data_IF_752094770092
#
_entry.id   IF_752094770092
#
_cell.length_a   1.000
_cell.length_b   1.000
_cell.length_c   1.000
_cell.angle_alpha   90.00
_cell.angle_beta   90.00
_cell.angle_gamma   90.00
#
_symmetry.space_group_name_H-M   'P 1'
#
loop_
_entity.id
_entity.type
_entity.pdbx_description
1 polymer ?
#
# COMPACT_ATOMS: atom_id res chain seq x y z
N UNK A 1 -11.75 4.49 30.94
CA UNK A 1 -11.66 3.10 29.71
C UNK A 1 -11.94 3.62 28.42
N UNK A 2 -12.92 4.20 28.15
CA UNK A 2 -13.25 4.28 26.96
C UNK A 2 -13.07 5.48 26.14
N UNK A 3 -13.07 6.66 27.28
CA UNK A 3 -12.09 8.09 26.55
C UNK A 3 -10.42 7.78 25.73
N UNK A 4 -10.43 6.80 26.60
CA UNK A 4 -8.71 6.44 26.40
C UNK A 4 -9.00 5.61 25.30
N UNK A 5 -9.60 4.43 25.41
CA UNK A 5 -9.66 3.94 24.09
C UNK A 5 -9.96 5.05 22.88
N UNK A 6 -11.09 5.86 23.22
CA UNK A 6 -11.48 6.74 22.38
C UNK A 6 -10.11 7.67 21.62
N UNK A 7 -8.77 8.50 22.55
CA UNK A 7 -7.54 8.92 22.34
C UNK A 7 -6.61 7.55 21.58
N UNK A 8 -6.67 6.66 21.77
CA UNK A 8 -5.95 5.60 21.07
C UNK A 8 -6.36 4.87 19.81
N UNK A 9 -7.77 4.96 19.95
CA UNK A 9 -8.14 5.16 18.50
C UNK A 9 -7.41 5.93 17.64
N UNK A 10 -7.65 7.16 17.66
CA UNK A 10 -7.45 8.23 17.43
C UNK A 10 -6.60 8.61 17.10
N UNK A 11 -4.77 8.31 17.78
CA UNK A 11 -3.71 8.11 17.64
C UNK A 11 -3.28 7.00 16.37
N UNK A 12 -3.70 5.68 16.50
CA UNK A 12 -3.69 4.46 15.47
C UNK A 12 -4.38 4.87 14.31
N UNK A 13 -5.51 5.67 13.73
CA UNK A 13 -6.32 6.50 13.00
C UNK A 13 -5.14 7.67 12.33
N UNK A 14 -4.62 8.32 13.28
CA UNK A 14 -3.50 9.41 12.87
C UNK A 14 -2.16 8.73 12.15
N UNK A 15 -1.84 7.86 12.90
CA UNK A 15 -0.61 6.64 12.38
C UNK A 15 -0.86 6.12 10.53
N UNK A 16 -2.18 5.92 11.09
CA UNK A 16 -2.75 4.91 9.24
C UNK A 16 -2.91 6.14 8.27
N UNK A 17 -3.25 7.36 8.85
CA UNK A 17 -3.59 8.64 7.65
C UNK A 17 -1.85 9.42 6.94
N UNK A 18 -1.10 9.07 8.17
CA UNK A 18 0.60 9.57 7.93
C UNK A 18 1.38 8.46 7.06
N UNK A 19 0.67 7.16 7.52
CA UNK A 19 1.67 5.81 6.77
C UNK A 19 0.83 5.62 5.56
N UNK A 20 -0.27 5.84 4.91
CA UNK A 20 -0.64 5.72 3.57
C UNK A 20 -0.11 6.04 2.55
N UNK A 21 0.06 5.20 2.09
CA UNK A 21 0.86 5.15 0.11
C UNK A 21 0.50 4.84 -0.83
N UNK A 22 -1.29 4.20 -0.74
CA UNK A 22 -1.63 4.22 -1.59
C UNK A 22 -2.80 5.34 -2.27
N UNK A 23 -3.11 5.00 -3.55
CA UNK A 23 -3.94 6.29 -4.79
C UNK A 23 -5.60 5.55 -4.05
N UNK A 24 -5.98 5.05 -2.98
CA UNK A 24 -7.52 4.53 -2.97
C UNK A 24 -7.33 4.86 -1.55
N UNK A 25 -7.13 5.89 -0.65
CA UNK A 25 -7.65 6.72 0.55
C UNK A 25 -8.87 6.26 0.88
N UNK A 26 -9.15 4.81 1.36
CA UNK A 26 -10.76 4.85 2.33
C UNK A 26 -10.78 5.67 3.34
N UNK A 27 -11.28 6.88 3.39
CA UNK A 27 -11.56 7.17 4.89
C UNK A 27 -13.02 6.60 5.96
N UNK A 28 -13.65 5.67 4.91
CA UNK A 28 -14.32 4.83 5.56
C UNK A 28 -13.71 3.57 6.39
N UNK A 29 -12.13 3.49 6.07
CA UNK A 29 -11.66 2.63 6.83
C UNK A 29 -10.89 2.92 8.17
N UNK A 30 -10.25 3.88 8.25
CA UNK A 30 -9.90 4.79 9.61
C UNK A 30 -11.12 5.53 10.04
N UNK A 31 -11.82 5.35 9.82
CA UNK A 31 -13.11 5.80 10.76
C UNK A 31 -13.65 4.35 11.08
N UNK A 32 -13.48 3.13 10.76
CA UNK A 32 -13.43 1.76 11.15
C UNK A 32 -12.50 1.29 12.08
N UNK A 33 -10.73 1.62 12.19
CA UNK A 33 -9.91 1.12 13.14
C UNK A 33 -11.02 2.19 14.20
N UNK A 34 -11.09 3.49 14.61
CA UNK A 34 -11.30 4.13 15.78
C UNK A 34 -12.74 3.32 16.47
N UNK A 35 -13.70 2.95 15.65
CA UNK A 35 -14.44 2.17 16.56
C UNK A 35 -14.22 1.04 16.82
N UNK A 36 -13.47 0.09 16.18
CA UNK A 36 -13.00 -1.05 16.40
C UNK A 36 -12.74 -0.80 17.54
N UNK A 37 -11.38 -0.07 18.69
CA UNK A 37 -10.93 0.49 19.33
C UNK A 37 -12.16 0.45 20.18
N UNK A 38 -13.50 1.31 20.26
CA UNK A 38 -14.18 1.81 20.79
C UNK A 38 -15.11 0.23 21.30
N UNK A 39 -15.33 -0.45 19.62
CA UNK A 39 -16.26 -1.58 20.15
C UNK A 39 -15.46 -2.91 20.99
N UNK A 40 -14.55 -2.87 20.76
CA UNK A 40 -13.51 -4.13 21.87
C UNK A 40 -13.57 -3.65 23.45
N UNK A 41 -13.03 -2.35 23.72
CA UNK A 41 -12.77 -1.53 24.51
C UNK A 41 -14.62 -2.28 25.68
N UNK A 42 -15.53 -1.54 25.12
CA UNK A 42 -17.00 -1.84 26.11
C UNK A 42 -17.19 -3.41 25.89
N UNK A 43 -17.16 -4.22 24.56
CA UNK A 43 -16.96 -5.68 24.55
C UNK A 43 -16.13 -6.13 25.89
N UNK A 44 -15.20 -5.81 26.42
CA UNK A 44 -14.58 -6.30 27.20
C UNK A 44 -15.01 -6.08 28.63
N UNK A 45 -15.12 -4.70 28.76
CA UNK A 45 -15.94 -4.09 29.63
C UNK A 45 -17.23 -4.49 30.30
N UNK A 46 -17.99 -5.08 29.17
CA UNK A 46 -19.41 -6.07 29.45
C UNK A 46 -19.17 -7.46 30.06
N UNK A 47 -17.57 -7.75 29.68
CA UNK A 47 -17.55 -8.92 29.85
C UNK A 47 -16.53 -9.13 31.62
N UNK A 48 -15.97 -8.20 31.36
CA UNK A 48 -15.26 -8.95 32.82
C UNK A 48 -16.03 -8.85 33.96
N UNK A 49 -16.85 -8.80 34.21
CA UNK A 49 -18.46 -9.23 35.49
C UNK A 49 -18.64 -10.53 35.08
N UNK A 50 -18.41 -11.45 34.03
CA UNK A 50 -19.00 -12.78 33.81
C UNK A 50 -18.55 -13.65 32.97
N UNK A 51 -17.23 -14.48 33.59
CA UNK A 51 -16.75 -15.01 33.07
C UNK A 51 -17.86 -16.44 31.49
N UNK A 52 -18.71 -16.78 31.96
CA UNK A 52 -19.79 -17.15 31.17
C UNK A 52 -20.00 -16.60 30.22
N UNK A 53 -20.43 -15.11 29.98
CA UNK A 53 -20.46 -14.17 29.34
C UNK A 53 -19.41 -13.91 28.25
N UNK A 54 -18.18 -13.71 28.66
CA UNK A 54 -16.95 -13.58 28.56
C UNK A 54 -16.93 -15.01 27.07
N UNK A 55 -17.13 -16.38 27.64
CA UNK A 55 -16.85 -17.28 26.43
C UNK A 55 -17.46 -17.42 25.39
N UNK A 56 -19.08 -17.12 26.02
CA UNK A 56 -20.40 -17.10 24.69
C UNK A 56 -19.90 -15.74 23.74
N UNK A 57 -18.86 -14.34 24.27
CA UNK A 57 -18.88 -13.82 23.22
C UNK A 57 -17.45 -14.09 22.55
N UNK A 58 -17.01 -14.59 22.80
CA UNK A 58 -15.20 -15.05 21.93
C UNK A 58 -15.71 -16.67 20.92
N UNK A 59 -17.04 -17.00 21.61
CA UNK A 59 -17.46 -17.67 20.19
C UNK A 59 -18.30 -17.49 19.20
N UNK A 60 -19.04 -16.43 19.70
CA UNK A 60 -19.56 -15.61 18.63
C UNK A 60 -18.89 -14.76 18.01
N UNK A 61 -17.84 -14.01 18.23
CA UNK A 61 -16.75 -13.27 17.43
C UNK A 61 -15.69 -14.35 16.17
N UNK A 62 -15.74 -15.71 16.87
CA UNK A 62 -15.29 -16.28 15.65
C UNK A 62 -16.52 -16.97 14.69
N UNK A 63 -17.59 -16.02 14.73
CA UNK A 63 -18.43 -16.40 13.63
C UNK A 63 -18.28 -15.31 12.71
N UNK A 64 -17.85 -14.03 13.26
CA UNK A 64 -17.83 -13.12 11.87
C UNK A 64 -16.82 -13.44 11.08
N UNK A 65 -17.10 -13.78 9.81
CA UNK A 65 -16.54 -13.92 8.65
C UNK A 65 -16.21 -12.66 7.52
N UNK A 66 -15.21 -12.05 7.67
CA UNK A 66 -15.03 -10.93 6.85
C UNK A 66 -14.99 -11.69 5.61
N UNK A 67 -16.08 -11.36 4.54
CA UNK A 67 -16.48 -11.87 3.33
C UNK A 67 -16.01 -11.34 2.42
N UNK A 68 -15.08 -10.30 2.58
CA UNK A 68 -14.72 -9.22 1.75
C UNK A 68 -12.96 -9.20 1.53
N UNK A 69 -12.39 -9.96 0.87
CA UNK A 69 -10.75 -9.61 0.41
C UNK A 69 -9.78 -7.99 1.09
N UNK A 70 -10.02 -8.34 2.39
CA UNK A 70 -8.76 -6.78 2.77
C UNK A 70 -7.56 -7.03 1.55
N UNK A 71 -7.80 -5.56 0.76
CA UNK A 71 -6.86 -5.92 -0.31
C UNK A 71 -5.22 -5.90 0.13
N UNK A 72 -5.21 -4.69 1.69
CA UNK A 72 -3.81 -4.24 1.69
C UNK A 72 -3.38 -4.93 2.90
N UNK A 73 -2.22 -5.62 3.19
CA UNK A 73 -2.18 -6.60 4.31
C UNK A 73 -1.87 -5.32 5.10
N UNK A 74 -1.60 -3.95 4.95
CA UNK A 74 -1.11 -3.53 5.92
C UNK A 74 -1.98 -3.01 6.54
N UNK A 75 -3.51 -2.40 6.13
CA UNK A 75 -4.93 -2.43 6.78
C UNK A 75 -5.36 -3.64 8.05
N UNK A 76 -4.98 -4.94 7.79
CA UNK A 76 -5.15 -5.83 8.61
C UNK A 76 -3.89 -5.52 9.50
N UNK A 77 -3.07 -5.10 9.63
CA UNK A 77 -2.08 -5.09 10.65
C UNK A 77 -2.55 -3.85 11.68
N UNK A 78 -2.89 -2.72 10.85
CA UNK A 78 -3.57 -1.55 11.66
C UNK A 78 -5.47 -2.05 12.27
N UNK A 79 -6.25 -2.75 11.84
CA UNK A 79 -6.96 -3.48 12.17
C UNK A 79 -7.27 -4.54 14.17
N UNK A 80 -5.92 -5.32 14.01
CA UNK A 80 -5.67 -6.03 14.75
C UNK A 80 -4.79 -5.06 15.93
N UNK A 81 -4.36 -3.91 15.49
CA UNK A 81 -3.46 -3.36 16.39
C UNK A 81 -4.73 -2.20 17.43
N UNK A 82 -5.92 -2.04 16.72
CA UNK A 82 -7.03 -1.62 16.85
C UNK A 82 -7.51 -2.07 18.17
N UNK A 83 -8.15 -3.65 17.86
CA UNK A 83 -8.72 -4.46 18.65
C UNK A 83 -7.91 -5.19 19.95
N UNK A 84 -6.07 -4.96 19.78
CA UNK A 84 -5.63 -5.38 20.72
C UNK A 84 -5.62 -4.39 21.70
N UNK A 85 -5.45 -3.05 21.49
CA UNK A 85 -5.27 -1.51 21.98
C UNK A 85 -7.19 -1.87 22.99
N UNK A 86 -8.12 -1.86 22.04
CA UNK A 86 -9.56 -1.78 22.65
C UNK A 86 -9.19 -3.06 23.61
N UNK A 87 -8.89 -3.88 23.51
CA UNK A 87 -8.47 -5.17 25.05
C UNK A 87 -7.69 -4.63 25.54
N UNK A 88 -6.61 -4.41 25.56
CA UNK A 88 -5.72 -4.16 26.76
C UNK A 88 -6.36 -2.69 27.78
N UNK A 89 -6.89 -2.12 26.65
CA UNK A 89 -7.80 -0.82 28.11
C UNK A 89 -9.09 -1.71 28.47
N UNK A 90 -10.02 -2.62 28.23
CA UNK A 90 -10.87 -2.89 28.37
C UNK A 90 -10.36 -3.59 29.50
N UNK A 91 -9.65 -4.11 29.41
CA UNK A 91 -8.66 -5.34 30.54
C UNK A 91 -8.20 -4.75 31.88
N UNK A 92 -7.97 -2.71 31.71
CA UNK A 92 -7.63 -2.26 32.67
C UNK A 92 -5.99 -1.88 32.48
N UNK A 93 -5.30 -2.66 31.46
CA UNK A 93 -4.02 -2.49 31.44
C UNK A 93 -3.62 -0.77 30.45
N UNK A 94 -3.59 -0.09 31.21
CA UNK A 94 -3.93 1.26 30.74
C UNK A 94 -2.41 1.47 30.08
N UNK A 95 -1.43 1.26 31.38
CA UNK A 95 0.22 1.39 30.58
C UNK A 95 0.57 0.59 29.29
N UNK A 96 0.02 -0.55 29.49
CA UNK A 96 0.21 -1.34 28.39
C UNK A 96 0.35 -1.13 26.91
N UNK A 97 -1.24 -0.64 27.17
CA UNK A 97 -1.82 -0.27 25.85
C UNK A 97 -1.33 1.17 25.43
N UNK A 98 -0.83 1.80 26.27
CA UNK A 98 -0.05 2.99 25.79
C UNK A 98 1.30 2.94 24.78
N UNK A 99 2.30 2.09 25.64
CA UNK A 99 3.48 1.86 25.52
C UNK A 99 3.65 0.96 24.27
N UNK A 100 2.86 0.37 24.12
CA UNK A 100 2.55 -1.05 22.96
C UNK A 100 2.26 0.16 21.57
N UNK A 101 1.10 0.79 22.36
CA UNK A 101 0.78 1.50 20.78
C UNK A 101 1.68 2.48 20.35
N UNK A 102 2.34 3.43 21.59
CA UNK A 102 3.76 3.82 21.02
C UNK A 102 4.74 3.10 19.73
N UNK A 103 5.13 2.09 20.43
CA UNK A 103 6.11 1.28 19.60
C UNK A 103 5.76 0.98 18.37
N UNK A 104 4.30 -0.09 18.40
CA UNK A 104 3.84 -0.03 17.35
C UNK A 104 3.66 1.11 16.09
N UNK A 105 3.20 2.79 16.80
CA UNK A 105 3.00 3.24 16.16
C UNK A 105 4.37 3.74 15.17
N UNK A 106 5.54 4.26 15.94
CA UNK A 106 6.63 4.44 15.44
C UNK A 106 7.28 3.55 14.28
N UNK A 107 7.16 2.05 15.12
CA UNK A 107 7.54 1.00 13.72
C UNK A 107 6.89 0.88 12.28
N UNK A 108 5.82 1.24 12.54
CA UNK A 108 4.96 1.48 11.17
C UNK A 108 5.19 2.65 10.52
N UNK A 109 5.75 3.82 11.21
CA UNK A 109 5.73 5.43 10.38
C UNK A 109 7.46 5.50 10.05
N UNK A 110 8.01 4.61 10.95
CA UNK A 110 9.52 4.13 9.93
C UNK A 110 9.53 3.40 8.38
N UNK A 111 9.03 2.27 9.01
CA UNK A 111 8.68 1.58 7.67
C UNK A 111 8.39 1.37 6.66
N UNK A 112 6.93 2.11 6.43
CA UNK A 112 6.14 2.32 5.60
C UNK A 112 6.36 3.61 5.24
N UNK A 113 6.84 4.81 5.92
CA UNK A 113 7.22 5.62 4.99
C UNK A 113 8.28 5.97 4.21
N UNK A 114 9.15 4.77 4.33
CA UNK A 114 9.98 4.63 3.14
C UNK A 114 9.32 4.62 1.74
N UNK A 115 9.50 5.47 1.28
CA UNK A 115 8.62 5.29 -0.42
C UNK A 115 10.18 4.75 -0.91
N UNK A 116 10.12 3.25 -1.33
CA UNK A 116 11.29 3.63 -2.66
C UNK A 116 10.93 4.41 -3.61
N UNK A 117 12.02 5.62 -3.72
CA UNK A 117 12.22 6.36 -5.02
C UNK A 117 12.17 5.82 -6.32
N UNK A 118 11.78 4.43 -6.38
CA UNK A 118 12.35 3.60 -7.53
C UNK A 118 11.01 3.08 -8.02
N UNK A 119 9.60 3.84 -8.72
CA UNK A 119 8.64 3.51 -8.50
C UNK A 119 8.93 3.08 -10.52
N UNK A 120 8.72 2.23 -10.40
CA UNK A 120 9.10 1.72 -12.10
C UNK A 120 7.78 1.92 -12.97
N UNK A 121 8.10 2.35 -13.65
CA UNK A 121 7.51 2.60 -14.91
C UNK A 121 7.57 1.46 -16.34
N UNK A 122 6.73 1.67 -17.41
CA UNK A 122 6.81 0.78 -18.31
C UNK A 122 6.64 2.12 -19.56
N UNK A 123 7.47 1.58 -20.27
CA UNK A 123 7.80 2.57 -21.68
C UNK A 123 7.19 1.06 -22.49
N UNK A 124 6.25 1.74 -23.42
CA UNK A 124 6.01 1.03 -25.07
C UNK A 124 6.56 1.84 -25.84
N UNK A 125 6.87 1.05 -26.83
CA UNK A 125 7.59 2.20 -28.05
C UNK A 125 6.81 1.49 -28.97
N UNK A 126 6.92 1.81 -29.98
CA UNK A 126 7.17 1.10 -32.03
C UNK A 126 7.80 1.57 -32.64
N UNK A 127 8.06 1.00 -33.36
CA UNK A 127 10.12 1.28 -33.94
C UNK A 127 9.69 0.53 -35.05
N UNK A 128 10.03 1.18 -36.37
CA UNK A 128 10.25 0.50 -37.62
C UNK A 128 11.40 -0.63 -37.69
N UNK A 129 12.18 -0.37 -37.53
CA UNK A 129 13.78 -1.20 -37.61
C UNK A 129 14.65 -1.34 -36.80
N UNK A 130 15.41 -2.42 -36.72
CA UNK A 130 16.33 -2.76 -35.43
C UNK A 130 17.32 -1.54 -35.03
N UNK A 131 17.76 -0.10 -35.91
CA UNK A 131 18.73 0.63 -35.65
C UNK A 131 17.69 1.74 -34.55
N UNK A 132 16.24 1.65 -34.93
CA UNK A 132 15.81 2.56 -33.88
C UNK A 132 16.04 1.55 -33.05
N UNK A 133 15.54 0.71 -32.68
CA UNK A 133 15.46 -0.40 -31.40
C UNK A 133 16.89 0.04 -30.77
N UNK A 134 18.03 0.10 -31.13
CA UNK A 134 19.45 0.13 -30.76
C UNK A 134 19.56 1.62 -30.02
N UNK A 135 18.92 2.53 -31.08
CA UNK A 135 18.95 4.28 -30.57
C UNK A 135 18.13 4.39 -29.62
N UNK A 136 16.92 3.59 -29.54
CA UNK A 136 16.25 3.93 -28.17
C UNK A 136 16.24 3.28 -26.86
N UNK A 137 16.86 1.89 -26.70
CA UNK A 137 17.22 1.06 -26.08
C UNK A 137 18.54 2.03 -25.09
N UNK A 138 19.74 2.30 -26.21
CA UNK A 138 21.06 3.38 -25.65
C UNK A 138 20.22 4.44 -24.84
N UNK A 139 19.35 5.46 -25.18
CA UNK A 139 18.76 6.49 -24.62
C UNK A 139 18.15 6.36 -23.24
N UNK A 140 17.43 4.80 -23.58
CA UNK A 140 16.98 4.22 -21.93
C UNK A 140 17.53 4.06 -21.28
N UNK A 141 18.66 3.56 -21.24
CA UNK A 141 20.00 3.28 -20.41
C UNK A 141 20.52 4.20 -19.98
N UNK A 142 20.71 5.22 -20.65
CA UNK A 142 21.43 6.81 -20.38
C UNK A 142 20.58 7.38 -19.33
N UNK A 143 19.33 7.14 -19.06
CA UNK A 143 18.01 8.08 -18.18
C UNK A 143 17.58 7.68 -17.65
N UNK A 144 17.79 5.83 -17.35
CA UNK A 144 17.38 4.99 -16.48
C UNK A 144 18.02 4.21 -15.26
N UNK A 145 18.15 4.48 -13.94
CA UNK A 145 18.65 3.41 -13.35
C UNK A 145 18.63 2.15 -13.67
N UNK A 146 17.92 1.43 -14.01
CA UNK A 146 17.31 -0.11 -14.53
C UNK A 146 16.49 -0.19 -15.41
N UNK A 147 16.90 -0.88 -16.95
CA UNK A 147 15.92 -1.49 -18.03
C UNK A 147 15.29 -2.81 -18.08
N UNK A 148 14.94 -3.21 -18.06
CA UNK A 148 14.70 -4.62 -18.25
C UNK A 148 13.35 -4.57 -19.36
N UNK A 149 14.13 -5.52 -20.56
CA UNK A 149 12.64 -5.81 -21.11
C UNK A 149 11.65 -6.84 -20.90
N UNK A 150 10.54 -6.87 -20.93
CA UNK A 150 9.49 -7.26 -20.73
C UNK A 150 8.74 -8.21 -21.73
N UNK A 151 8.71 -7.32 -22.67
CA UNK A 151 8.25 -8.16 -24.40
C UNK A 151 8.96 -7.67 -25.33
N UNK A 152 9.23 -8.10 -26.35
CA UNK A 152 9.23 -7.70 -27.59
C UNK A 152 8.75 -8.52 -28.59
N UNK A 153 7.84 -7.66 -29.20
CA UNK A 153 6.80 -8.32 -30.53
C UNK A 153 7.31 -7.66 -32.03
N UNK A 154 7.59 -8.42 -32.67
CA UNK A 154 8.26 -7.80 -34.00
C UNK A 154 6.47 -8.74 -34.85
N UNK A 155 6.70 -7.66 -35.99
CA UNK A 155 5.67 -7.73 -36.93
C UNK A 155 6.01 -7.47 -38.23
N UNK A 156 4.68 -7.42 -39.56
CA UNK A 156 5.39 -6.93 -40.72
C UNK A 156 4.94 -5.33 -40.91
N UNK A 157 4.67 -4.46 -39.45
CA UNK A 157 4.37 -3.42 -39.42
C UNK A 157 5.48 -2.47 -38.75
N UNK A 158 5.95 -3.61 -38.00
CA UNK A 158 7.20 -2.52 -37.04
C UNK A 158 7.59 -3.53 -35.70
N UNK A 159 8.00 -3.18 -34.76
CA UNK A 159 8.80 -3.57 -34.08
C UNK A 159 7.92 -3.26 -32.85
N UNK A 160 7.05 -3.43 -31.82
CA UNK A 160 7.07 -2.82 -30.36
C UNK A 160 7.53 -3.67 -28.96
N UNK A 161 8.38 -2.35 -28.41
CA UNK A 161 9.25 -2.65 -27.28
C UNK A 161 8.63 -2.62 -26.27
N UNK A 162 8.21 -3.34 -24.84
CA UNK A 162 7.75 -3.32 -23.60
C UNK A 162 9.22 -3.32 -22.99
N UNK A 163 9.38 -2.00 -22.02
CA UNK A 163 10.75 -1.41 -21.00
C UNK A 163 10.24 -1.55 -20.12
N UNK A 164 10.45 -2.28 -18.29
CA UNK A 164 10.19 -1.78 -17.53
C UNK A 164 11.77 -0.60 -16.91
N UNK A 165 11.13 0.57 -16.97
CA UNK A 165 12.31 1.17 -16.32
C UNK A 165 11.96 1.54 -15.14
N UNK A 166 13.67 2.41 -14.41
CA UNK A 166 13.32 2.98 -13.74
C UNK A 166 14.19 4.21 -13.62
N UNK A 167 13.08 5.43 -13.28
CA UNK A 167 14.08 6.63 -14.08
C UNK A 167 14.78 7.44 -13.07
N UNK A 168 15.55 8.49 -13.57
CA UNK A 168 16.43 8.77 -12.58
C UNK A 168 15.77 9.99 -12.21
N UNK A 169 14.65 10.74 -13.11
CA UNK A 169 14.05 11.82 -12.79
C UNK A 169 12.70 11.70 -12.87
N UNK A 170 11.82 11.86 -12.35
CA UNK A 170 10.26 11.83 -13.01
C UNK A 170 9.82 12.54 -14.10
N UNK A 171 10.54 13.15 -14.85
CA UNK A 171 10.24 13.95 -15.71
C UNK A 171 9.88 13.30 -17.08
N UNK A 172 8.50 13.19 -17.52
CA UNK A 172 8.16 12.56 -18.49
C UNK A 172 8.41 13.31 -19.96
N UNK A 173 9.61 14.28 -19.69
CA UNK A 173 10.67 14.65 -21.01
C UNK A 173 11.27 13.35 -21.82
N UNK A 174 11.69 12.59 -20.92
CA UNK A 174 12.35 10.99 -21.75
C UNK A 174 11.20 10.88 -22.61
N UNK A 175 9.89 10.90 -22.53
CA UNK A 175 9.29 10.11 -23.82
C UNK A 175 8.79 11.11 -24.92
N UNK A 176 9.52 12.47 -24.69
CA UNK A 176 9.30 13.37 -26.02
C UNK A 176 10.93 12.97 -26.14
N UNK A 177 11.32 13.09 -25.94
CA UNK A 177 13.14 12.61 -26.41
C UNK A 177 13.25 11.08 -27.32
N UNK A 178 12.35 10.73 -26.81
CA UNK A 178 11.91 9.07 -27.22
C UNK A 178 11.73 9.22 -28.80
N UNK A 179 10.56 9.93 -28.88
CA UNK A 179 9.57 10.69 -30.23
C UNK A 179 10.84 11.06 -31.34
N UNK A 180 12.31 12.13 -30.79
CA UNK A 180 12.87 12.32 -31.81
C UNK A 180 13.88 11.71 -32.43
N UNK A 181 13.72 10.25 -31.84
CA UNK A 181 14.24 9.35 -32.28
C UNK A 181 13.70 8.68 -33.56
N UNK A 182 14.69 8.80 -34.65
CA UNK A 182 14.22 8.25 -36.00
C UNK A 182 14.25 7.17 -36.24
N UNK A 183 12.87 6.84 -36.79
CA UNK A 183 12.21 5.52 -36.82
C UNK A 183 11.37 4.89 -35.72
N UNK A 184 10.94 6.04 -34.13
CA UNK A 184 10.45 5.73 -33.53
C UNK A 184 8.63 6.76 -33.87
N UNK A 185 7.85 5.35 -33.98
CA UNK A 185 6.54 6.16 -34.52
C UNK A 185 5.81 6.40 -33.20
N UNK A 186 5.90 5.73 -32.10
CA UNK A 186 4.65 6.09 -31.05
C UNK A 186 5.60 5.67 -30.00
N UNK A 187 5.71 6.94 -28.41
CA UNK A 187 6.27 6.53 -27.45
C UNK A 187 4.87 6.59 -26.30
N UNK A 188 4.67 5.34 -25.21
CA UNK A 188 3.59 5.43 -24.28
C UNK A 188 4.54 5.24 -22.37
N UNK A 189 4.33 6.02 -22.16
CA UNK A 189 4.80 6.20 -20.63
C UNK A 189 3.78 5.69 -19.51
N UNK A 190 3.55 4.29 -19.50
CA UNK A 190 2.69 3.80 -18.34
C UNK A 190 3.11 3.55 -16.74
N UNK A 191 2.64 4.15 -15.76
CA UNK A 191 2.89 3.59 -14.21
C UNK A 191 2.36 2.98 -14.15
N UNK A 192 3.58 2.08 -13.14
CA UNK A 192 3.96 0.22 -13.61
C UNK A 192 3.00 0.32 -11.40
N UNK A 193 2.32 0.34 -11.26
CA UNK A 193 1.23 0.14 -9.97
C UNK A 193 1.58 -1.55 -10.37
N UNK A 194 2.53 -2.21 -9.46
CA UNK A 194 2.70 -3.87 -9.22
C UNK A 194 1.67 -4.39 -9.24
N UNK A 195 0.23 -4.19 -8.97
CA UNK A 195 -1.11 -4.91 -8.92
C UNK A 195 -1.62 -5.19 -10.31
N UNK A 196 -0.49 -6.23 -11.10
CA UNK A 196 -1.51 -6.96 -11.61
C UNK A 196 -1.40 -8.50 -11.20
N UNK A 197 -2.28 -8.97 -9.93
CA UNK A 197 -2.10 -9.97 -9.80
C UNK A 197 -3.63 -10.39 -10.64
N UNK A 198 -3.45 -11.08 -11.85
CA UNK A 198 -4.31 -12.59 -12.45
C UNK A 198 -5.15 -13.32 -11.19
#
# INVERSE_FOLDING_TARGET
>A
AMLLSFAIGLFIFYVYKKTFAGVMYSASFGVSIMAMSLITTLVILAVTSNVILSLGMVGALSIVRFRTAIKEPLDIAFLFWSITAGIVIGAGLIPLAVIGSVIIGIVLLVFVNKKSTDTPYIIVINLTDDEAENGAMSMIKSKTKKSLIKAKTVSHNGIELTVEVRLLDMSAKLVNELLAVKGVNNVCLVSYNGEYTA
#
